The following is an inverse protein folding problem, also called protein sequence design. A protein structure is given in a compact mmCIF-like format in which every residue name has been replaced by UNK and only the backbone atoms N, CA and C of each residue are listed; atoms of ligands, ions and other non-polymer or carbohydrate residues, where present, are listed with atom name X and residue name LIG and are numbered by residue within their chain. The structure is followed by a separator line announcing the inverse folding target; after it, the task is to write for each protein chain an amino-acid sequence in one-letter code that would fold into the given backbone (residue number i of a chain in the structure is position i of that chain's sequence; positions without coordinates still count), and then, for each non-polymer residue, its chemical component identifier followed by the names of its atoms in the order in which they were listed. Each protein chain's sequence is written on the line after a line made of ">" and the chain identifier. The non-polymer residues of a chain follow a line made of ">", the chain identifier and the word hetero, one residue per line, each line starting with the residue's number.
data_IF_546606605771
#
_entry.id   IF_546606605771
#
_cell.length_a   1.000
_cell.length_b   1.000
_cell.length_c   1.000
_cell.angle_alpha   90.00
_cell.angle_beta   90.00
_cell.angle_gamma   90.00
#
_symmetry.space_group_name_H-M   'P 1'
#
loop_
_entity.id
_entity.type
_entity.pdbx_description
1 polymer ?
#
# COMPACT_ATOMS: atom_id res chain seq x y z
N UNK A 1 6.25 -26.20 -3.31
CA UNK A 1 5.18 -24.75 -4.51
C UNK A 1 5.10 -25.40 -5.71
N UNK A 2 4.32 -24.44 -6.26
CA UNK A 2 2.95 -24.89 -7.30
C UNK A 2 4.25 -24.65 -9.31
N UNK A 3 4.35 -25.56 -9.91
CA UNK A 3 5.89 -25.70 -10.68
C UNK A 3 4.96 -25.44 -11.99
N UNK A 4 3.70 -24.58 -12.04
CA UNK A 4 3.59 -24.01 -13.44
C UNK A 4 3.47 -22.75 -13.81
N UNK A 5 4.08 -22.18 -15.02
CA UNK A 5 4.73 -21.49 -15.28
C UNK A 5 3.33 -20.02 -15.19
N UNK A 6 4.03 -18.91 -14.61
CA UNK A 6 3.64 -17.55 -14.61
C UNK A 6 3.17 -17.35 -15.58
N UNK A 7 1.39 -16.70 -15.83
CA UNK A 7 1.20 -15.54 -16.80
C UNK A 7 2.08 -14.97 -17.63
N UNK A 8 1.86 -14.60 -18.74
CA UNK A 8 2.66 -13.67 -19.64
C UNK A 8 2.70 -12.73 -18.75
N UNK A 9 3.56 -11.27 -19.06
CA UNK A 9 3.39 -10.10 -18.69
C UNK A 9 2.85 -8.91 -19.31
N UNK A 10 3.22 -9.65 -20.57
CA UNK A 10 2.76 -8.77 -21.58
C UNK A 10 1.35 -8.93 -22.20
N UNK A 11 0.64 -10.20 -22.50
CA UNK A 11 -0.27 -10.57 -22.25
C UNK A 11 -1.43 -10.63 -21.73
N UNK A 12 -1.03 -11.08 -20.40
CA UNK A 12 -1.85 -10.50 -19.25
C UNK A 12 -1.28 -10.18 -18.18
N UNK A 13 -1.43 -9.28 -17.50
CA UNK A 13 -0.46 -8.50 -16.57
C UNK A 13 -0.94 -8.39 -15.28
N UNK A 14 -2.58 -8.12 -15.58
CA UNK A 14 -3.01 -8.46 -14.32
C UNK A 14 -3.26 -9.40 -13.55
N UNK A 15 -3.19 -11.20 -14.33
CA UNK A 15 -3.35 -12.09 -13.87
C UNK A 15 -1.80 -12.86 -12.98
N UNK A 16 -0.58 -12.00 -13.93
CA UNK A 16 0.73 -12.23 -13.61
C UNK A 16 1.08 -11.66 -12.31
N UNK A 17 0.87 -10.46 -12.24
CA UNK A 17 0.91 -9.32 -10.71
C UNK A 17 0.61 -10.16 -9.92
N UNK A 18 -1.05 -10.47 -9.95
CA UNK A 18 -1.64 -11.64 -8.56
C UNK A 18 -0.79 -13.02 -8.43
N UNK A 19 -0.69 -13.93 -9.39
CA UNK A 19 0.27 -14.67 -9.44
C UNK A 19 1.88 -14.63 -8.61
N UNK A 20 2.77 -13.63 -8.82
CA UNK A 20 3.76 -12.98 -8.41
C UNK A 20 3.38 -12.72 -7.05
N UNK A 21 2.85 -11.93 -6.63
CA UNK A 21 1.94 -11.12 -5.38
C UNK A 21 1.79 -12.74 -4.41
N UNK A 22 1.12 -13.22 -4.50
CA UNK A 22 0.85 -14.81 -4.03
C UNK A 22 1.88 -15.89 -3.59
N UNK A 23 2.48 -15.85 -5.02
CA UNK A 23 3.64 -17.05 -5.19
C UNK A 23 4.95 -16.44 -4.49
N UNK A 24 5.05 -15.55 -4.38
CA UNK A 24 6.25 -14.58 -3.54
C UNK A 24 5.98 -14.43 -2.26
N UNK A 25 4.95 -14.94 -2.08
CA UNK A 25 4.00 -14.55 -0.29
C UNK A 25 4.21 -13.01 0.00
N UNK A 26 4.06 -12.70 -0.65
CA UNK A 26 4.14 -10.97 0.27
C UNK A 26 2.46 -10.83 0.41
N UNK A 27 1.20 -11.06 0.11
CA UNK A 27 0.05 -10.38 0.51
C UNK A 27 -1.17 -11.51 0.25
N UNK A 28 -2.12 -11.19 1.10
CA UNK A 28 -3.38 -12.39 0.96
C UNK A 28 -4.68 -11.24 0.80
N UNK A 29 -5.56 -11.82 0.26
CA UNK A 29 -7.10 -10.67 0.96
C UNK A 29 -7.24 -10.84 1.76
N UNK A 30 -7.75 -9.45 2.66
CA UNK A 30 -8.08 -9.91 3.78
C UNK A 30 -9.95 -10.04 3.96
N UNK A 31 -10.19 -9.96 5.62
CA UNK A 31 -11.37 -10.46 4.98
C UNK A 31 -12.71 -9.15 4.74
N UNK A 32 -12.37 -8.20 4.37
CA UNK A 32 -13.42 -7.26 4.34
C UNK A 32 -13.01 -6.58 2.78
N UNK A 33 -13.84 -6.80 1.69
CA UNK A 33 -13.89 -6.79 0.58
C UNK A 33 -13.03 -5.21 -0.20
N UNK A 34 -11.66 -4.97 -0.98
CA UNK A 34 -10.63 -4.25 -0.99
C UNK A 34 -9.44 -4.44 0.22
N UNK A 35 -9.31 -5.30 0.80
CA UNK A 35 -8.67 -4.98 2.32
C UNK A 35 -7.40 -5.81 1.40
N UNK A 36 -6.40 -6.31 2.30
CA UNK A 36 -5.27 -7.05 2.14
C UNK A 36 -4.40 -7.56 3.22
N UNK A 37 -4.37 -8.63 3.74
CA UNK A 37 -3.18 -8.92 5.05
C UNK A 37 -1.76 -8.73 4.17
N UNK A 38 -0.93 -8.11 4.85
CA UNK A 38 0.35 -7.94 3.82
C UNK A 38 1.08 -9.12 4.86
N UNK A 39 1.85 -9.86 4.08
CA UNK A 39 2.49 -10.79 4.78
C UNK A 39 3.96 -10.68 5.20
N UNK A 40 4.88 -11.37 5.95
CA UNK A 40 6.22 -11.06 6.49
C UNK A 40 6.86 -10.12 5.55
N UNK A 41 7.28 -11.47 4.02
CA UNK A 41 7.74 -11.06 2.98
C UNK A 41 7.51 -10.01 2.64
N UNK A 42 6.03 -9.08 2.32
CA UNK A 42 5.82 -8.29 1.78
C UNK A 42 5.88 -6.66 2.77
N UNK A 43 5.87 -7.06 3.94
CA UNK A 43 5.77 -6.17 4.97
C UNK A 43 7.28 -5.73 5.21
N UNK A 44 8.62 -6.72 4.83
CA UNK A 44 9.79 -6.35 4.99
C UNK A 44 10.28 -5.09 3.80
N UNK A 45 9.89 -5.47 2.85
CA UNK A 45 9.83 -4.86 1.22
C UNK A 45 9.44 -3.24 1.99
N UNK A 46 8.12 -3.01 2.33
CA UNK A 46 7.98 -1.76 2.83
C UNK A 46 8.63 -0.73 4.48
N UNK A 47 9.01 -1.91 4.99
CA UNK A 47 9.58 -0.98 6.15
C UNK A 47 11.04 -0.86 5.56
N UNK A 48 11.59 -1.59 4.64
CA UNK A 48 13.00 -0.39 4.08
C UNK A 48 12.15 0.50 3.09
N UNK A 49 11.39 0.23 2.16
CA UNK A 49 10.70 1.68 1.59
C UNK A 49 11.03 2.70 2.16
N UNK A 50 10.11 2.75 4.14
CA UNK A 50 9.69 3.50 5.21
C UNK A 50 10.91 4.08 5.48
N UNK A 51 11.64 3.42 5.78
CA UNK A 51 13.20 3.81 6.54
C UNK A 51 13.89 4.56 5.55
N UNK A 52 14.04 3.98 3.95
CA UNK A 52 14.84 4.63 3.24
C UNK A 52 13.92 6.37 2.66
N UNK A 53 13.03 6.64 3.13
CA UNK A 53 11.81 7.91 2.87
C UNK A 53 12.53 8.59 4.03
N UNK A 54 12.23 8.20 4.91
CA UNK A 54 12.30 8.27 6.77
C UNK A 54 14.11 9.05 6.75
N UNK A 55 14.83 8.41 6.48
CA UNK A 55 16.12 8.90 6.34
C UNK A 55 16.24 10.24 5.47
N UNK A 56 15.93 10.22 4.44
CA UNK A 56 15.92 11.41 3.38
C UNK A 56 15.17 12.33 4.09
N UNK A 57 14.06 12.14 4.14
CA UNK A 57 13.06 13.21 4.98
C UNK A 57 13.94 14.04 6.40
N UNK A 58 14.51 13.40 7.31
CA UNK A 58 15.14 13.70 8.47
C UNK A 58 17.15 14.70 8.09
N UNK A 59 17.62 14.41 6.69
CA UNK A 59 18.50 14.53 6.46
C UNK A 59 17.83 16.06 5.49
N UNK A 60 16.73 16.50 5.72
CA UNK A 60 16.49 17.65 4.90
C UNK A 60 15.76 18.59 6.17
N UNK A 61 15.91 18.00 7.46
CA UNK A 61 15.31 18.96 8.54
C UNK A 61 14.07 18.51 8.87
N UNK A 62 13.32 17.40 8.28
CA UNK A 62 11.82 16.88 8.64
C UNK A 62 11.52 16.04 9.94
N UNK A 63 10.64 16.68 10.69
CA UNK A 63 10.39 15.70 12.20
C UNK A 63 9.24 14.63 11.40
N UNK A 64 9.02 13.78 12.26
CA UNK A 64 7.30 13.08 11.88
C UNK A 64 6.47 13.31 13.27
N UNK A 65 5.72 13.85 12.94
CA UNK A 65 4.06 13.80 13.92
C UNK A 65 3.43 12.92 13.49
N UNK A 66 2.57 12.30 14.31
CA UNK A 66 1.57 11.10 14.19
C UNK A 66 -0.18 11.93 14.84
N UNK A 67 -0.21 11.67 13.55
CA UNK A 67 -1.93 12.53 14.11
C UNK A 67 -3.20 11.78 14.44
N UNK A 68 -4.44 11.87 14.91
CA UNK A 68 -5.58 10.77 14.91
C UNK A 68 -5.97 10.14 13.59
N UNK A 69 -6.15 8.99 13.83
CA UNK A 69 -6.77 7.87 12.21
C UNK A 69 -8.29 8.46 12.16
N UNK A 70 -8.98 9.05 12.87
CA UNK A 70 -10.58 9.68 13.17
C UNK A 70 -10.61 10.83 13.20
N UNK A 71 -11.07 11.85 12.26
CA UNK A 71 -10.98 12.80 11.51
C UNK A 71 -12.61 13.66 11.91
N UNK A 72 -12.70 14.51 12.60
CA UNK A 72 -14.27 14.54 12.62
C UNK A 72 -14.46 15.13 11.45
N UNK A 73 -15.86 14.87 10.75
CA UNK A 73 -16.75 15.36 9.66
C UNK A 73 -16.39 16.86 9.65
N UNK A 74 -16.85 17.13 10.20
CA UNK A 74 -16.89 19.14 10.16
C UNK A 74 -15.85 20.12 9.85
N UNK A 75 -14.04 19.06 10.22
CA UNK A 75 -13.06 19.14 9.45
C UNK A 75 -12.89 19.01 8.48
N UNK A 76 -13.58 17.41 7.92
CA UNK A 76 -13.01 17.05 6.28
C UNK A 76 -14.18 17.94 5.82
N UNK A 77 -15.01 18.31 5.92
CA UNK A 77 -16.24 19.14 5.31
C UNK A 77 -15.61 20.70 4.57
N UNK A 78 -14.70 21.21 5.39
CA UNK A 78 -13.73 22.58 5.16
C UNK A 78 -13.24 22.87 3.91
N UNK A 79 -12.63 21.41 3.42
CA UNK A 79 -12.10 21.64 2.07
C UNK A 79 -13.06 20.74 1.12
N UNK A 80 -14.66 20.82 1.25
CA UNK A 80 -15.36 20.35 0.42
C UNK A 80 -15.61 21.34 -1.28
N UNK A 81 -15.29 22.37 -1.01
CA UNK A 81 -14.96 23.03 -1.71
C UNK A 81 -13.55 23.20 -2.98
N UNK A 82 -12.95 22.22 -2.95
CA UNK A 82 -11.66 22.16 -3.40
C UNK A 82 -11.33 20.49 -3.90
N UNK A 83 -12.10 19.77 -3.34
CA UNK A 83 -11.97 18.75 -3.62
C UNK A 83 -13.38 17.69 -4.21
N UNK A 84 -13.21 18.37 -5.82
CA UNK A 84 -14.27 17.18 -6.64
C UNK A 84 -13.38 16.28 -6.87
N UNK A 85 -13.54 14.87 -6.00
CA UNK A 85 -13.23 13.68 -6.04
C UNK A 85 -13.00 12.80 -5.22
N UNK A 86 -13.22 13.28 -3.35
CA UNK A 86 -12.94 12.11 -2.44
C UNK A 86 -14.26 12.18 -1.54
N UNK A 87 -15.71 12.91 -2.58
CA UNK A 87 -16.65 12.69 -2.23
C UNK A 87 -17.36 11.59 -3.19
#
# INVERSE_FOLDING_TARGET
>A
MSTNKLPSQTDDFPAWYNEVVKRADLAEHGPAKGSMIIKPHGYAIWELTQRALDDRFKATGHENLYFPLLIPMSLLQQEADHVEGFA
#
